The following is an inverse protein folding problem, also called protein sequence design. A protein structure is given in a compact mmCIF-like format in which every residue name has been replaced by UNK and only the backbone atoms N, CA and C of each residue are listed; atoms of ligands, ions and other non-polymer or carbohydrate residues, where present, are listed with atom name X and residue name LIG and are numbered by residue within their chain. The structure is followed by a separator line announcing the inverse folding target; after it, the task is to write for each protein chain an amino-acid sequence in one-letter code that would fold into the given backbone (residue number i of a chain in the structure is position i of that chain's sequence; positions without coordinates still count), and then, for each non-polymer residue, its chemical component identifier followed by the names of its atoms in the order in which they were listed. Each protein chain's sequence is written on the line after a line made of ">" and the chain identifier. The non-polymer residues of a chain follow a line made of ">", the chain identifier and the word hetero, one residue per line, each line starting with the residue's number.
data_IF_736804515605
#
_entry.id   IF_736804515605
#
_cell.length_a   1.000
_cell.length_b   1.000
_cell.length_c   1.000
_cell.angle_alpha   90.00
_cell.angle_beta   90.00
_cell.angle_gamma   90.00
#
_symmetry.space_group_name_H-M   'P 1'
#
loop_
_entity.id
_entity.type
_entity.pdbx_description
1 polymer ?
#
# COMPACT_ATOMS: atom_id res chain seq x y z
N UNK A 1 -20.38 2.01 -9.42
CA UNK A 1 -19.41 2.24 -8.53
C UNK A 1 -18.04 2.77 -9.59
N UNK A 2 -17.03 3.43 -9.69
CA UNK A 2 -16.28 3.49 -10.72
C UNK A 2 -15.15 2.92 -10.05
N UNK A 3 -14.13 2.02 -10.79
CA UNK A 3 -12.84 1.30 -10.31
C UNK A 3 -11.83 1.92 -9.26
N UNK A 4 -11.94 3.07 -9.77
CA UNK A 4 -10.76 4.37 -8.78
C UNK A 4 -11.58 4.92 -7.41
N UNK A 5 -12.74 4.81 -7.27
CA UNK A 5 -13.73 5.28 -6.49
C UNK A 5 -13.65 3.78 -5.40
N UNK A 6 -13.78 2.57 -5.59
CA UNK A 6 -13.59 1.61 -5.40
C UNK A 6 -11.81 1.38 -4.46
N UNK A 7 -10.94 1.88 -5.23
CA UNK A 7 -9.51 2.24 -4.65
C UNK A 7 -9.45 2.74 -3.64
N UNK A 8 -9.52 4.12 -3.51
CA UNK A 8 -9.32 5.35 -2.84
C UNK A 8 -10.56 4.46 -1.39
N UNK A 9 -11.44 4.15 -1.40
CA UNK A 9 -12.44 3.79 -0.43
C UNK A 9 -11.24 2.43 0.50
N UNK A 10 -11.32 1.06 -0.23
CA UNK A 10 -10.32 0.59 0.09
C UNK A 10 -9.29 0.69 1.02
N UNK A 11 -8.63 1.64 0.49
CA UNK A 11 -7.33 2.23 0.74
C UNK A 11 -7.51 3.05 2.29
N UNK A 12 -8.81 3.45 2.50
CA UNK A 12 -9.26 4.57 3.34
C UNK A 12 -9.85 3.46 4.47
N UNK A 13 -10.30 2.09 4.12
CA UNK A 13 -10.75 1.62 5.08
C UNK A 13 -9.87 0.64 5.52
N UNK A 14 -8.46 0.37 4.70
CA UNK A 14 -8.03 -0.80 5.00
C UNK A 14 -6.63 -0.36 4.99
N UNK A 15 -6.02 0.80 4.96
CA UNK A 15 -4.36 1.33 5.50
C UNK A 15 -4.81 2.62 6.95
N UNK A 16 -3.56 2.04 8.12
CA UNK A 16 -3.52 2.97 8.92
C UNK A 16 -2.61 3.91 8.28
N UNK A 17 -2.98 5.24 9.43
CA UNK A 17 -2.41 6.78 9.00
C UNK A 17 -0.72 6.04 8.99
N UNK A 18 -0.51 4.98 9.53
CA UNK A 18 1.30 4.60 9.74
C UNK A 18 1.50 3.94 8.33
N UNK A 19 0.52 3.13 7.38
CA UNK A 19 0.66 2.39 5.95
C UNK A 19 1.11 3.75 5.44
N UNK A 20 -0.20 4.43 4.99
CA UNK A 20 0.05 6.17 4.55
C UNK A 20 1.37 6.55 4.24
N UNK A 21 1.37 7.07 5.50
CA UNK A 21 3.01 7.55 5.79
C UNK A 21 4.35 6.60 4.78
N UNK A 22 4.01 4.94 5.01
CA UNK A 22 5.29 4.45 4.52
C UNK A 22 5.36 4.44 2.56
N UNK A 23 3.93 4.62 2.71
CA UNK A 23 3.73 4.69 1.25
C UNK A 23 3.63 5.99 0.62
N UNK A 24 3.64 6.72 1.16
CA UNK A 24 4.54 8.59 0.59
C UNK A 24 5.79 8.74 0.65
N UNK A 25 6.36 7.58 1.25
CA UNK A 25 7.79 7.44 1.68
C UNK A 25 8.42 6.53 0.11
N UNK A 26 8.40 5.83 -0.36
CA UNK A 26 8.36 4.92 -1.79
C UNK A 26 7.66 5.23 -2.80
N UNK A 27 6.48 5.66 -2.67
CA UNK A 27 5.46 5.65 -3.79
C UNK A 27 6.22 7.27 -4.39
N UNK A 28 6.22 8.18 -3.63
CA UNK A 28 6.63 9.71 -4.04
C UNK A 28 7.66 9.39 -4.76
N UNK A 29 9.07 8.81 -4.79
CA UNK A 29 9.97 8.44 -5.12
C UNK A 29 10.03 7.32 -6.53
N UNK A 30 8.93 6.42 -6.65
CA UNK A 30 8.68 5.76 -7.42
C UNK A 30 7.96 6.32 -8.75
N UNK A 31 6.69 7.38 -8.15
CA UNK A 31 6.49 8.58 -9.31
C UNK A 31 7.48 9.23 -9.41
N UNK A 32 8.39 9.51 -9.20
CA UNK A 32 9.27 10.26 -9.70
C UNK A 32 10.31 9.71 -10.66
N UNK A 33 10.28 8.05 -10.63
CA UNK A 33 10.82 7.07 -11.48
C UNK A 33 9.97 7.06 -12.73
N UNK A 34 8.60 6.97 -12.74
CA UNK A 34 7.80 6.67 -13.39
C UNK A 34 7.43 7.94 -14.66
N UNK A 35 8.18 9.17 -13.93
CA UNK A 35 7.89 10.41 -14.69
C UNK A 35 9.34 10.65 -15.53
N UNK A 36 10.59 9.99 -14.83
CA UNK A 36 11.27 9.77 -16.09
C UNK A 36 11.54 8.71 -16.93
N UNK A 37 11.02 7.61 -16.65
CA UNK A 37 10.90 6.45 -17.41
C UNK A 37 9.54 5.83 -17.95
N UNK A 38 8.70 5.62 -18.76
CA UNK A 38 7.81 5.58 -19.19
C UNK A 38 7.67 4.20 -19.20
N UNK A 39 8.73 3.12 -19.32
CA UNK A 39 8.42 1.98 -19.21
C UNK A 39 7.94 1.32 -17.59
N UNK A 40 8.47 2.37 -16.68
CA UNK A 40 7.69 1.74 -15.27
C UNK A 40 6.28 2.16 -15.21
N UNK A 41 5.88 3.29 -15.49
CA UNK A 41 4.56 3.58 -16.02
C UNK A 41 3.48 2.52 -16.74
N UNK A 42 4.29 1.99 -17.48
CA UNK A 42 3.18 0.86 -18.37
C UNK A 42 3.70 -0.28 -17.34
N UNK A 43 4.11 -0.81 -16.94
CA UNK A 43 4.47 -2.16 -15.82
C UNK A 43 3.38 -1.54 -14.13
N UNK A 44 3.54 -0.26 -14.18
CA UNK A 44 2.96 -0.04 -12.57
C UNK A 44 1.39 0.19 -13.30
N UNK A 45 1.10 0.64 -14.01
CA UNK A 45 -0.60 0.56 -15.06
C UNK A 45 -1.07 -1.05 -14.90
N UNK A 46 -0.08 -1.80 -15.65
CA UNK A 46 -0.71 -3.23 -15.44
C UNK A 46 -0.97 -3.94 -14.19
N UNK A 47 -0.01 -3.30 -13.63
CA UNK A 47 -0.13 -3.97 -11.90
C UNK A 47 -1.31 -3.48 -11.11
N UNK A 48 -1.53 -2.15 -11.62
CA UNK A 48 -2.88 -0.98 -10.74
C UNK A 48 -4.06 -1.41 -11.11
N UNK A 49 -3.86 -2.25 -12.56
CA UNK A 49 -5.34 -2.68 -13.05
C UNK A 49 -5.39 -3.74 -12.46
N UNK A 50 -4.99 -4.73 -12.03
CA UNK A 50 -5.35 -5.83 -11.52
C UNK A 50 -5.37 -6.05 -10.49
N UNK A 51 -4.59 -4.99 -9.82
CA UNK A 51 -5.00 -5.18 -7.98
C UNK A 51 -6.46 -3.84 -7.72
N UNK A 52 -6.85 -3.33 -8.44
CA UNK A 52 -8.11 -2.27 -8.61
C UNK A 52 -9.01 -3.38 -9.48
N UNK A 53 -9.48 -4.10 -10.44
CA UNK A 53 -9.99 -5.32 -10.74
C UNK A 53 -10.36 -5.88 -9.52
N UNK A 54 -9.12 -6.68 -8.64
CA UNK A 54 -9.30 -7.58 -7.52
C UNK A 54 -10.42 -6.71 -6.86
N UNK A 55 -9.89 -5.81 -6.21
CA UNK A 55 -10.35 -4.48 -4.89
C UNK A 55 -11.99 -4.92 -5.66
N UNK A 56 -12.16 -4.45 -7.14
CA UNK A 56 -13.97 -3.94 -7.40
C UNK A 56 -14.67 -5.42 -7.36
N UNK A 57 -13.80 -6.50 -7.78
CA UNK A 57 -14.53 -7.79 -7.19
C UNK A 57 -14.63 -8.16 -5.52
N UNK A 58 -13.92 -7.71 -4.84
CA UNK A 58 -14.15 -7.79 -3.42
C UNK A 58 -15.02 -7.07 -2.51
N UNK A 59 -15.10 -5.90 -3.37
CA UNK A 59 -16.43 -4.90 -3.13
C UNK A 59 -17.66 -5.72 -3.66
N UNK A 60 -18.10 -6.39 -4.34
CA UNK A 60 -19.32 -6.56 -5.09
C UNK A 60 -19.36 -5.53 -6.29
N UNK A 61 -18.56 -4.91 -6.67
CA UNK A 61 -18.46 -3.50 -7.59
C UNK A 61 -18.47 -4.45 -9.25
N UNK A 62 -17.90 -5.63 -9.54
CA UNK A 62 -17.91 -6.55 -10.53
C UNK A 62 -18.53 -8.09 -10.09
N UNK A 63 -18.64 -8.65 -11.12
CA UNK A 63 -19.24 -9.85 -11.39
C UNK A 63 -18.10 -10.88 -11.51
N UNK A 64 -16.83 -10.90 -11.87
CA UNK A 64 -16.06 -11.52 -11.91
C UNK A 64 -14.49 -11.10 -11.57
N UNK A 65 -13.50 -11.78 -10.86
CA UNK A 65 -12.82 -11.43 -9.96
C UNK A 65 -11.24 -11.65 -11.03
N UNK A 66 -10.35 -11.05 -10.74
CA UNK A 66 -8.71 -10.75 -11.55
C UNK A 66 -7.96 -11.86 -10.55
N UNK A 67 -7.69 -13.25 -10.97
CA UNK A 67 -6.98 -14.03 -10.34
C UNK A 67 -5.62 -13.76 -10.34
N UNK A 68 -5.04 -12.56 -11.13
CA UNK A 68 -3.40 -12.21 -10.94
C UNK A 68 -3.41 -10.71 -10.04
N UNK A 69 -4.67 -9.74 -9.69
CA UNK A 69 -4.79 -9.37 -9.14
C UNK A 69 -4.82 -9.65 -7.71
N UNK A 70 -5.53 -11.05 -7.84
CA UNK A 70 -5.28 -11.62 -5.99
C UNK A 70 -3.99 -12.07 -5.77
N UNK A 71 -3.27 -12.50 -6.55
CA UNK A 71 -2.19 -13.22 -6.59
C UNK A 71 -1.28 -12.06 -5.88
N UNK A 72 -1.40 -10.74 -6.59
CA UNK A 72 -0.45 -9.55 -6.16
C UNK A 72 -1.14 -9.04 -4.78
N UNK A 73 -2.08 -9.04 -4.59
CA UNK A 73 -2.44 -8.64 -3.57
C UNK A 73 -2.47 -9.91 -2.09
N UNK A 74 -1.99 -11.26 -2.60
CA UNK A 74 -1.75 -12.25 -1.63
C UNK A 74 0.04 -11.96 -1.05
N UNK A 75 0.37 -12.24 -1.97
CA UNK A 75 1.68 -12.50 -2.36
C UNK A 75 2.58 -11.28 -2.15
N UNK A 76 2.38 -10.21 -2.75
CA UNK A 76 3.18 -8.50 -2.73
C UNK A 76 2.60 -7.98 -1.81
N UNK A 77 1.45 -7.75 -1.65
CA UNK A 77 0.99 -6.33 -1.02
C UNK A 77 0.76 -6.56 0.55
N UNK A 78 0.44 -8.15 0.60
CA UNK A 78 -0.35 -8.45 2.39
C UNK A 78 1.32 -8.33 2.75
N UNK A 79 2.24 -9.34 2.41
CA UNK A 79 3.76 -9.18 2.96
C UNK A 79 4.54 -8.38 3.03
N UNK A 80 4.08 -6.87 2.54
CA UNK A 80 4.47 -6.19 1.87
C UNK A 80 4.46 -4.68 3.04
N UNK A 81 2.68 -5.42 3.37
CA UNK A 81 2.08 -4.31 4.09
C UNK A 81 2.57 -5.13 5.69
N UNK A 82 2.38 -6.50 5.98
CA UNK A 82 2.96 -6.86 6.89
C UNK A 82 4.20 -6.82 7.46
N UNK A 83 5.36 -6.20 6.30
CA UNK A 83 6.78 -6.11 6.80
C UNK A 83 6.97 -4.56 7.29
N UNK A 84 6.23 -3.82 6.61
CA UNK A 84 6.54 -2.25 6.71
C UNK A 84 5.76 -2.17 8.21
N UNK A 85 5.07 -3.20 8.50
CA UNK A 85 4.13 -2.97 9.88
C UNK A 85 4.92 -3.27 10.87
N UNK A 86 5.67 -4.54 11.12
CA UNK A 86 6.70 -4.65 11.35
C UNK A 86 7.67 -3.77 12.03
N UNK A 87 8.11 -3.78 10.79
CA UNK A 87 9.30 -2.34 10.89
C UNK A 87 9.45 -1.01 11.30
N UNK A 88 7.73 -1.14 11.39
CA UNK A 88 7.17 0.28 12.07
C UNK A 88 6.85 0.31 13.54
N UNK A 89 6.59 -0.94 14.10
CA UNK A 89 6.67 -1.52 15.26
C UNK A 89 7.52 -1.43 15.94
N UNK A 90 8.96 -1.61 15.34
CA UNK A 90 10.34 -1.64 16.01
C UNK A 90 10.63 -0.32 16.11
N UNK A 91 10.15 0.82 15.20
CA UNK A 91 10.55 2.30 15.18
C UNK A 91 9.84 2.85 16.02
N UNK A 92 8.40 2.48 16.05
CA UNK A 92 7.55 3.14 17.56
C UNK A 92 8.41 2.68 18.67
N UNK A 93 8.33 1.27 19.32
CA UNK A 93 9.10 1.00 20.08
C UNK A 93 10.29 1.19 20.84
N UNK A 94 11.55 1.84 19.74
CA UNK A 94 12.29 2.53 19.93
C UNK A 94 12.54 3.87 20.24
N UNK A 95 11.32 5.12 19.43
CA UNK A 95 10.98 6.49 19.39
C UNK A 95 10.68 6.15 21.30
N UNK A 96 9.26 5.45 21.47
CA UNK A 96 8.87 5.25 23.02
C UNK A 96 9.77 4.92 23.89
N UNK A 97 10.97 4.09 23.64
CA UNK A 97 12.64 3.99 24.43
C UNK A 97 12.94 5.15 25.18
N UNK A 98 13.19 6.09 23.78
CA UNK A 98 14.20 7.20 23.62
C UNK A 98 13.41 8.15 24.43
N UNK A 99 12.12 8.06 24.07
CA UNK A 99 11.30 8.91 25.39
C UNK A 99 11.40 8.63 26.94
N UNK A 100 10.77 7.42 27.19
CA UNK A 100 11.05 7.37 28.63
C UNK A 100 12.83 7.43 29.06
N UNK A 101 13.90 7.30 28.27
CA UNK A 101 14.99 7.89 28.80
C UNK A 101 15.58 9.28 29.35
N UNK A 102 14.54 10.05 28.80
CA UNK A 102 15.14 11.81 28.83
C UNK A 102 14.15 12.11 29.93
N UNK A 103 13.16 11.26 30.42
CA UNK A 103 12.45 11.64 31.80
C UNK A 103 12.75 11.77 33.15
N UNK A 104 14.03 11.43 33.21
CA UNK A 104 14.61 11.45 34.43
C UNK A 104 15.96 11.47 34.37
N UNK A 105 16.57 13.19 33.76
CA UNK A 105 17.68 13.47 33.96
C UNK A 105 17.22 14.91 34.39
#
# INVERSE_FOLDING_TARGET
>A
MDLWRADVLYSKENFSKRTMRGYRLWGLPYVRLMRSYPIFAKIAQILATWFIEDIAYQMHCRPVGNWKGWILRELFFKPLCSTIGFLLKEKASSIIRNDKTTAWQ
#
